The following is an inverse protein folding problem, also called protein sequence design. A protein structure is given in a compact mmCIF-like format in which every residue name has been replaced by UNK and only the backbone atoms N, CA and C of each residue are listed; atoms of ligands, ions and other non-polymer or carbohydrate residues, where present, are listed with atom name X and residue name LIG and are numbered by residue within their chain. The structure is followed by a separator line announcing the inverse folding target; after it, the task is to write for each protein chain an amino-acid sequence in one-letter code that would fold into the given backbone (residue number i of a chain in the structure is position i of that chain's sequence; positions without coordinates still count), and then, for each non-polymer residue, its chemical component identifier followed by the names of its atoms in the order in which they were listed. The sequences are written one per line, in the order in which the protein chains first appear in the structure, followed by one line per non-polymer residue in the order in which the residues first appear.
data_IF_122356096352
#
_entry.id   IF_122356096352
#
_cell.length_a   1.000
_cell.length_b   1.000
_cell.length_c   1.000
_cell.angle_alpha   90.00
_cell.angle_beta   90.00
_cell.angle_gamma   90.00
#
_symmetry.space_group_name_H-M   'P 1'
#
loop_
_entity.id
_entity.type
_entity.pdbx_description
1 polymer ?
#
# COMPACT_ATOMS: atom_id res chain seq x y z
N UNK A 1 -3.89 22.66 8.48
CA UNK A 1 -3.65 20.95 9.78
C UNK A 1 -3.52 20.05 9.11
N UNK A 2 -2.66 18.69 8.98
CA UNK A 2 -2.46 17.24 9.09
C UNK A 2 -1.40 16.46 8.21
N UNK A 3 -0.38 17.42 8.74
CA UNK A 3 1.23 16.44 8.89
C UNK A 3 1.09 15.53 9.73
N UNK A 4 0.73 15.50 11.32
CA UNK A 4 0.63 14.53 11.98
C UNK A 4 -0.41 13.50 12.15
N UNK A 5 -1.32 13.69 11.40
CA UNK A 5 -3.29 12.85 10.89
C UNK A 5 -2.02 11.74 9.47
N UNK A 6 -1.84 12.58 8.49
CA UNK A 6 -0.91 11.82 7.55
C UNK A 6 0.21 10.32 8.23
N UNK A 7 1.69 11.25 9.22
CA UNK A 7 2.05 10.34 9.87
C UNK A 7 1.24 9.74 11.01
N UNK A 8 0.27 9.60 11.54
CA UNK A 8 -0.27 8.33 12.20
C UNK A 8 -1.51 7.29 11.44
N UNK A 9 -1.87 8.20 10.38
CA UNK A 9 -2.06 7.39 9.26
C UNK A 9 -0.99 6.28 8.50
N UNK A 10 -0.09 6.60 8.40
CA UNK A 10 1.56 6.12 7.79
C UNK A 10 1.53 5.24 8.51
N UNK A 11 2.13 5.54 9.79
CA UNK A 11 2.46 4.51 11.30
C UNK A 11 1.31 3.31 11.60
N UNK A 12 0.04 3.18 11.26
CA UNK A 12 -1.24 2.17 10.97
C UNK A 12 -1.14 1.75 9.63
N UNK A 13 -1.47 2.28 8.51
CA UNK A 13 -1.48 1.85 7.54
C UNK A 13 -0.64 0.86 6.61
N UNK A 14 0.38 1.82 6.97
CA UNK A 14 2.00 0.73 6.51
C UNK A 14 1.96 -0.53 6.81
N UNK A 15 2.28 -0.57 7.95
CA UNK A 15 2.16 -2.25 8.82
C UNK A 15 1.23 -3.13 8.58
N UNK A 16 -0.02 -2.65 8.55
CA UNK A 16 -1.07 -3.52 7.74
C UNK A 16 -1.11 -3.98 6.49
N UNK A 17 -0.47 -3.16 5.68
CA UNK A 17 -0.04 -3.35 3.99
C UNK A 17 0.86 -4.08 3.89
N UNK A 18 1.89 -3.68 4.79
CA UNK A 18 3.16 -5.02 4.58
C UNK A 18 2.54 -6.15 5.30
N UNK A 19 1.63 -6.65 6.26
CA UNK A 19 1.46 -7.89 6.56
C UNK A 19 0.32 -8.77 5.76
N UNK A 20 -0.62 -7.75 4.85
CA UNK A 20 -1.29 -8.37 4.08
C UNK A 20 -0.71 -8.89 2.84
N UNK A 21 0.55 -7.45 2.25
CA UNK A 21 1.67 -8.41 1.59
C UNK A 21 1.81 -9.58 1.59
N UNK A 22 2.97 -9.46 2.89
CA UNK A 22 3.49 -10.66 3.32
C UNK A 22 2.67 -12.17 3.51
N UNK A 23 1.38 -11.46 3.93
CA UNK A 23 0.60 -13.08 3.53
C UNK A 23 0.17 -13.19 2.19
N UNK A 24 0.41 -12.98 1.19
CA UNK A 24 -0.07 -12.86 -0.16
C UNK A 24 1.27 -13.64 -0.98
N UNK A 25 2.36 -13.51 -0.03
CA UNK A 25 3.85 -14.11 -0.64
C UNK A 25 3.55 -15.14 -0.56
N UNK A 26 3.39 -15.91 -0.14
CA UNK A 26 3.39 -17.52 -0.25
C UNK A 26 2.25 -17.84 -1.75
N UNK A 27 1.22 -17.03 -1.70
CA UNK A 27 0.54 -17.38 -3.14
C UNK A 27 0.96 -16.81 -4.41
N UNK A 28 1.74 -15.97 -4.04
CA UNK A 28 2.39 -15.48 -5.67
C UNK A 28 4.10 -15.88 -5.68
N UNK A 29 3.85 -16.78 -6.54
CA UNK A 29 5.30 -17.05 -7.21
C UNK A 29 6.83 -15.99 -7.39
N UNK A 30 7.68 -16.11 -6.93
CA UNK A 30 9.31 -15.31 -6.47
C UNK A 30 9.15 -14.24 -7.75
N UNK A 31 9.06 -15.10 -9.23
CA UNK A 31 9.31 -14.21 -10.24
C UNK A 31 8.15 -13.29 -10.39
N UNK A 32 6.76 -13.30 -9.84
CA UNK A 32 5.62 -12.26 -10.01
C UNK A 32 5.43 -11.28 -8.97
N UNK A 33 6.28 -11.35 -7.81
CA UNK A 33 5.68 -11.10 -6.19
C UNK A 33 5.77 -8.92 -6.38
N UNK A 34 6.84 -8.80 -7.78
CA UNK A 34 7.41 -7.53 -8.28
C UNK A 34 5.80 -6.55 -8.51
N UNK A 35 5.85 -7.58 -9.97
CA UNK A 35 4.94 -7.06 -10.88
C UNK A 35 3.28 -7.45 -9.73
N UNK A 36 3.45 -8.80 -8.59
CA UNK A 36 1.85 -7.95 -8.24
C UNK A 36 2.05 -6.80 -7.26
N UNK A 37 3.13 -6.55 -6.32
CA UNK A 37 3.10 -5.87 -6.45
C UNK A 37 2.70 -4.30 -6.32
N UNK A 38 3.49 -4.18 -7.46
CA UNK A 38 3.21 -2.87 -8.27
C UNK A 38 1.81 -2.39 -8.83
N UNK A 39 1.53 -3.91 -9.29
CA UNK A 39 -0.02 -3.80 -9.94
C UNK A 39 -0.94 -3.24 -9.00
N UNK A 40 -1.17 -4.00 -7.57
CA UNK A 40 -2.01 -3.68 -6.31
C UNK A 40 -1.98 -2.01 -6.17
N UNK A 41 -0.50 -1.53 -5.77
CA UNK A 41 -0.29 -0.39 -5.48
C UNK A 41 -0.57 0.65 -6.81
N UNK A 42 -0.71 0.35 -8.14
CA UNK A 42 -0.76 1.28 -8.84
C UNK A 42 -2.47 1.30 -9.34
N UNK A 43 -3.22 0.15 -8.74
CA UNK A 43 -4.76 -0.01 -8.96
C UNK A 43 -5.49 0.78 -7.62
N UNK A 44 -4.77 0.45 -6.51
CA UNK A 44 -5.11 1.80 -5.16
C UNK A 44 -5.10 3.02 -5.59
N UNK A 45 -3.79 3.15 -6.41
CA UNK A 45 -3.56 4.65 -6.39
C UNK A 45 -4.70 4.99 -7.76
N UNK A 46 -4.65 4.81 -9.09
CA UNK A 46 -5.48 5.05 -9.36
C UNK A 46 -6.80 4.89 -9.18
N UNK A 47 -7.66 4.33 -8.42
CA UNK A 47 -9.09 4.27 -7.88
C UNK A 47 -9.22 5.61 -7.38
N UNK A 48 -8.17 5.83 -6.17
CA UNK A 48 -8.52 6.58 -5.13
C UNK A 48 -7.99 8.18 -6.28
N UNK A 49 -7.40 8.04 -6.67
CA UNK A 49 -7.45 9.33 -8.22
C UNK A 49 -8.54 9.53 -8.70
N UNK A 50 -9.27 8.46 -9.38
CA UNK A 50 -10.55 8.42 -9.93
C UNK A 50 -11.62 9.04 -9.12
N UNK A 51 -11.42 8.49 -7.62
CA UNK A 51 -12.47 9.10 -6.54
C UNK A 51 -11.66 10.92 -6.18
N UNK A 52 -11.06 11.04 -6.78
CA UNK A 52 -11.06 12.55 -6.04
C UNK A 52 -11.26 13.59 -7.81
N UNK A 53 -11.17 12.66 -8.73
CA UNK A 53 -11.56 13.27 -9.81
C UNK A 53 -13.09 13.87 -9.87
N UNK A 54 -13.78 13.03 -9.38
CA UNK A 54 -15.39 12.29 -9.02
C UNK A 54 -16.01 13.71 -8.11
N UNK A 55 -15.04 13.41 -6.96
CA UNK A 55 -15.40 14.47 -5.88
C UNK A 55 -14.12 15.02 -4.83
N UNK A 56 -14.58 16.65 -5.67
CA UNK A 56 -12.44 17.05 -5.43
C UNK A 56 -12.79 17.61 -4.08
N UNK A 57 -13.92 17.71 -2.81
CA UNK A 57 -13.94 17.61 -1.82
C UNK A 57 -13.27 16.98 -0.24
N UNK A 58 -12.48 15.27 -0.90
CA UNK A 58 -12.18 14.77 -0.19
C UNK A 58 -10.27 14.74 -0.10
N UNK A 59 -10.03 15.94 0.33
CA UNK A 59 -8.74 16.18 -0.48
C UNK A 59 -7.08 16.01 0.32
N UNK A 60 -7.50 15.17 1.59
CA UNK A 60 -6.65 15.10 2.80
C UNK A 60 -5.55 14.23 3.28
N UNK A 61 -6.93 13.00 3.42
CA UNK A 61 -6.61 11.60 4.17
C UNK A 61 -6.23 10.13 3.25
N UNK A 62 -6.90 10.94 2.01
CA UNK A 62 -6.19 9.98 1.19
C UNK A 62 -4.99 9.69 0.25
N UNK A 63 -4.27 10.98 0.37
CA UNK A 63 -2.79 10.66 -0.27
C UNK A 63 -1.84 10.10 0.92
N UNK A 64 -2.11 10.03 2.20
CA UNK A 64 -1.60 9.75 2.99
C UNK A 64 -1.44 7.96 3.13
N UNK A 65 -3.25 7.87 3.03
CA UNK A 65 -3.30 6.22 2.91
C UNK A 65 -2.82 5.56 1.53
N UNK A 66 -3.12 6.39 0.50
CA UNK A 66 -2.23 6.00 -0.52
C UNK A 66 -0.28 5.53 -0.92
N UNK A 67 -0.14 6.57 -0.12
CA UNK A 67 1.17 6.25 -0.04
C UNK A 67 1.40 5.07 0.74
N UNK A 68 0.91 5.01 1.88
CA UNK A 68 1.36 3.93 2.81
C UNK A 68 0.73 2.26 2.31
N UNK A 69 -0.36 2.05 1.68
CA UNK A 69 -0.44 1.28 1.01
C UNK A 69 0.68 0.79 -0.38
N UNK A 70 0.89 1.69 -1.20
CA UNK A 70 1.97 1.90 -2.19
C UNK A 70 3.08 1.44 -1.65
N UNK A 71 3.68 1.72 -0.98
CA UNK A 71 4.98 1.50 -0.30
C UNK A 71 4.54 0.44 0.81
N UNK A 72 4.07 0.15 1.97
CA UNK A 72 4.09 -1.08 2.55
C UNK A 72 3.45 -2.51 2.00
N UNK A 73 2.40 -2.41 1.44
CA UNK A 73 2.18 -3.92 0.17
C UNK A 73 3.33 -4.39 -0.45
N UNK A 74 4.10 -3.70 -1.66
CA UNK A 74 4.83 -4.39 -2.40
C UNK A 74 6.16 -4.95 -1.13
N UNK A 75 6.80 -3.91 -0.13
CA UNK A 75 7.53 -4.25 0.58
C UNK A 75 7.10 -5.65 1.62
N UNK A 76 5.99 -5.98 1.91
CA UNK A 76 5.40 -7.14 2.53
C UNK A 76 5.82 -8.03 1.08
N UNK A 77 5.50 -7.82 0.10
CA UNK A 77 5.39 -9.17 -0.70
C UNK A 77 6.80 -9.59 -1.60
N UNK A 78 7.88 -8.28 -1.76
CA UNK A 78 9.32 -8.17 -1.92
C UNK A 78 10.10 -8.73 -0.95
N UNK A 79 10.10 -8.00 0.06
CA UNK A 79 10.64 -7.93 1.47
C UNK A 79 11.81 -9.62 1.73
N UNK A 80 12.55 -9.49 2.53
CA UNK A 80 13.11 -10.86 2.60
C UNK A 80 12.42 -11.53 3.81
N UNK A 81 12.34 -12.73 3.24
CA UNK A 81 11.57 -13.71 4.86
C UNK A 81 11.98 -13.87 6.04
N UNK A 82 10.82 -13.64 6.71
CA UNK A 82 11.33 -13.60 8.56
C UNK A 82 11.62 -15.16 8.80
N UNK A 83 11.42 -16.00 8.12
CA UNK A 83 12.36 -17.60 8.14
C UNK A 83 12.49 -17.45 7.25
N UNK A 84 13.86 -18.25 7.26
CA UNK A 84 14.30 -19.16 5.79
C UNK A 84 14.12 -20.32 6.02
N UNK A 85 12.98 -20.58 5.54
CA UNK A 85 12.76 -22.52 5.58
C UNK A 85 14.17 -22.86 4.43
#
# INVERSE_FOLDING_TARGET
MNYLNSILVGLIITPIAFFIGYKLRPITTKKKRLITGFAVAFTILTMLLSIDLLIPTINILKTGIATAIAVGFPLGLGGPPYKED
#
